data_IF_802214253383
#
_entry.id   IF_802214253383
#
_cell.length_a   1.000
_cell.length_b   1.000
_cell.length_c   1.000
_cell.angle_alpha   90.00
_cell.angle_beta   90.00
_cell.angle_gamma   90.00
#
_symmetry.space_group_name_H-M   'P 1'
#
loop_
_entity.id
_entity.type
_entity.pdbx_description
1 polymer ?
#
# COMPACT_ATOMS: atom_id res chain seq x y z
N UNK A 1 0.16 16.33 -43.81
CA UNK A 1 -1.32 16.09 -42.81
C UNK A 1 -2.61 15.27 -44.19
N UNK A 2 -3.14 14.45 -43.71
CA UNK A 2 -4.51 13.70 -44.48
C UNK A 2 -5.94 14.34 -43.71
N UNK A 3 -6.98 14.73 -44.54
CA UNK A 3 -8.23 14.45 -43.96
C UNK A 3 -8.81 13.21 -43.63
N UNK A 4 -9.03 12.49 -43.22
CA UNK A 4 -10.26 11.50 -42.85
C UNK A 4 -11.02 11.62 -41.95
N UNK A 5 -12.23 11.60 -42.21
CA UNK A 5 -13.46 11.51 -40.94
C UNK A 5 -13.84 13.08 -40.78
N UNK A 6 -13.02 14.02 -41.92
CA UNK A 6 -13.26 15.24 -41.51
C UNK A 6 -12.20 16.05 -40.29
N UNK A 7 -11.50 14.90 -39.73
CA UNK A 7 -10.20 15.27 -38.94
C UNK A 7 -9.27 14.90 -39.42
N UNK A 8 -7.81 16.18 -39.00
CA UNK A 8 -6.86 16.01 -39.77
C UNK A 8 -6.34 15.29 -38.80
N UNK A 9 -4.80 14.23 -40.23
CA UNK A 9 -4.39 13.57 -39.30
C UNK A 9 -3.28 13.31 -39.69
N UNK A 10 -2.16 13.49 -38.73
CA UNK A 10 -0.25 13.34 -38.93
C UNK A 10 -0.14 12.47 -39.19
N UNK A 11 0.61 11.86 -40.50
CA UNK A 11 1.18 10.61 -40.55
C UNK A 11 1.14 10.42 -42.25
N UNK A 12 1.84 8.66 -42.59
CA UNK A 12 1.81 8.15 -44.11
C UNK A 12 0.37 7.57 -44.23
N UNK A 13 -0.63 7.56 -45.44
CA UNK A 13 -1.61 7.14 -45.95
C UNK A 13 -1.00 6.23 -46.92
N UNK A 14 -1.75 4.90 -46.06
CA UNK A 14 -1.33 3.41 -46.92
C UNK A 14 -1.89 3.06 -46.53
N UNK A 15 -2.83 1.88 -47.42
CA UNK A 15 -3.97 0.85 -47.85
C UNK A 15 -5.39 1.08 -46.90
N UNK A 16 -5.57 2.07 -46.41
CA UNK A 16 -6.90 2.51 -46.23
C UNK A 16 -6.34 2.64 -44.28
N UNK A 17 -5.06 2.99 -43.99
CA UNK A 17 -5.28 3.32 -42.89
C UNK A 17 -3.72 4.60 -42.55
N UNK A 18 -3.87 5.35 -41.26
CA UNK A 18 -2.65 6.15 -41.85
C UNK A 18 -1.12 5.26 -40.18
N UNK A 19 -0.37 5.22 -41.02
CA UNK A 19 0.91 4.88 -40.38
C UNK A 19 1.78 5.89 -39.60
N UNK A 20 2.48 5.82 -38.66
CA UNK A 20 3.42 6.87 -38.47
C UNK A 20 4.45 7.17 -39.40
N UNK A 21 4.79 8.31 -39.35
CA UNK A 21 5.92 9.08 -40.00
C UNK A 21 7.24 7.87 -39.69
N UNK A 22 7.95 7.42 -40.72
CA UNK A 22 9.83 6.84 -39.84
C UNK A 22 10.25 7.74 -39.68
N UNK A 23 11.16 7.24 -38.91
CA UNK A 23 12.44 8.48 -38.45
C UNK A 23 13.41 9.01 -39.59
N UNK A 24 13.46 8.16 -40.40
CA UNK A 24 14.21 8.54 -41.46
C UNK A 24 13.72 9.54 -42.44
N UNK A 25 12.46 9.73 -42.86
CA UNK A 25 11.47 10.32 -43.58
C UNK A 25 10.90 11.82 -42.42
N UNK A 26 11.14 11.90 -41.19
CA UNK A 26 10.46 12.73 -40.55
C UNK A 26 11.04 14.30 -40.71
N UNK A 27 11.99 14.61 -41.22
CA UNK A 27 12.37 15.73 -41.40
C UNK A 27 12.08 16.13 -43.12
N UNK A 28 11.91 14.95 -43.91
CA UNK A 28 11.28 15.71 -45.62
C UNK A 28 9.60 16.01 -44.82
N UNK A 29 8.95 15.79 -44.53
CA UNK A 29 7.60 15.79 -44.09
C UNK A 29 7.87 16.81 -42.33
N UNK A 30 8.19 16.77 -41.52
CA UNK A 30 8.21 17.93 -40.61
C UNK A 30 9.34 18.65 -40.81
N UNK A 31 8.72 20.13 -41.36
CA UNK A 31 10.10 21.30 -41.73
C UNK A 31 9.60 22.32 -39.88
N UNK A 32 11.02 22.22 -39.72
CA UNK A 32 10.81 22.83 -38.58
C UNK A 32 10.70 24.53 -39.07
N UNK A 33 9.90 25.09 -38.08
CA UNK A 33 9.50 26.68 -38.21
C UNK A 33 11.10 27.43 -37.85
N UNK A 34 11.28 29.00 -38.10
CA UNK A 34 12.36 29.83 -37.06
C UNK A 34 11.79 29.98 -35.84
N UNK A 35 10.78 30.00 -35.61
CA UNK A 35 10.22 30.66 -34.38
C UNK A 35 10.47 29.29 -33.65
N UNK A 36 11.17 29.16 -32.53
CA UNK A 36 11.48 28.17 -31.17
C UNK A 36 10.06 29.02 -30.13
N UNK A 37 9.42 28.03 -29.59
CA UNK A 37 8.57 28.23 -28.42
C UNK A 37 8.79 27.45 -27.22
N UNK A 38 8.75 27.23 -26.21
CA UNK A 38 9.08 26.09 -25.52
C UNK A 38 7.18 25.36 -24.90
N UNK A 39 7.13 24.20 -25.04
CA UNK A 39 6.25 23.72 -24.79
C UNK A 39 5.48 23.68 -23.53
N UNK A 40 5.32 24.03 -22.52
CA UNK A 40 4.35 24.76 -21.59
C UNK A 40 3.17 23.70 -21.27
N UNK A 41 3.72 22.24 -20.24
CA UNK A 41 3.03 21.49 -19.69
C UNK A 41 1.63 21.80 -19.11
N UNK A 42 0.92 21.38 -19.44
CA UNK A 42 -0.79 21.67 -18.34
C UNK A 42 -0.67 20.93 -17.15
N UNK A 43 -0.22 21.95 -16.15
CA UNK A 43 -0.67 21.40 -14.90
C UNK A 43 -1.95 21.06 -14.85
N UNK A 44 -2.05 19.69 -13.92
CA UNK A 44 -3.52 18.89 -13.83
C UNK A 44 -3.05 18.14 -12.14
N UNK A 45 -3.81 17.67 -11.47
CA UNK A 45 -3.86 16.75 -10.63
C UNK A 45 -4.68 15.31 -11.03
N UNK A 46 -3.90 14.60 -10.44
CA UNK A 46 -5.03 13.12 -10.60
C UNK A 46 -6.54 13.37 -10.87
N UNK A 47 -7.52 13.62 -9.82
CA UNK A 47 -8.43 14.34 -9.76
C UNK A 47 -9.00 14.54 -10.74
N UNK A 48 -8.58 15.73 -11.08
CA UNK A 48 -8.94 16.23 -12.24
C UNK A 48 -8.82 15.85 -13.91
N UNK A 49 -7.94 14.77 -13.89
CA UNK A 49 -7.86 13.76 -15.06
C UNK A 49 -8.74 12.63 -15.38
N UNK A 50 -8.87 12.07 -13.49
CA UNK A 50 -10.38 10.93 -13.70
C UNK A 50 -11.19 11.72 -13.92
N UNK A 51 -11.60 12.61 -13.46
CA UNK A 51 -13.05 13.80 -13.55
C UNK A 51 -12.83 13.83 -15.04
N UNK A 52 -12.14 14.63 -15.81
CA UNK A 52 -12.38 15.17 -17.34
C UNK A 52 -12.59 12.97 -18.00
N UNK A 53 -11.62 12.35 -17.90
CA UNK A 53 -12.01 11.11 -18.48
C UNK A 53 -13.66 10.13 -17.95
N UNK A 54 -13.77 10.79 -17.19
CA UNK A 54 -15.76 10.41 -17.12
C UNK A 54 -16.48 11.22 -17.51
N UNK A 55 -16.26 12.07 -18.49
CA UNK A 55 -16.96 13.61 -18.31
C UNK A 55 -17.08 13.35 -20.15
N UNK A 56 -18.46 13.91 -20.52
CA UNK A 56 -18.59 14.12 -22.03
C UNK A 56 -17.72 14.56 -22.92
N UNK A 57 -16.75 15.59 -22.44
CA UNK A 57 -15.56 16.19 -22.61
C UNK A 57 -14.09 15.70 -21.88
N UNK A 58 -13.78 14.50 -22.53
CA UNK A 58 -12.47 14.10 -22.21
C UNK A 58 -11.14 14.75 -22.34
N UNK A 59 -10.28 15.16 -21.70
CA UNK A 59 -8.69 15.60 -22.09
C UNK A 59 -8.29 15.07 -23.73
N UNK A 60 -7.91 15.90 -24.35
CA UNK A 60 -7.36 15.42 -25.86
C UNK A 60 -5.72 14.83 -25.16
N UNK A 61 -5.12 14.03 -26.17
CA UNK A 61 -3.69 13.89 -25.63
C UNK A 61 -2.37 14.92 -25.46
N UNK A 62 -2.57 15.37 -24.21
CA UNK A 62 -1.41 16.40 -24.61
C UNK A 62 -0.33 16.37 -23.65
N UNK A 63 0.43 17.36 -23.30
CA UNK A 63 1.55 17.34 -22.10
C UNK A 63 1.10 18.34 -20.83
N UNK A 64 1.35 17.19 -20.49
CA UNK A 64 0.76 17.31 -18.81
C UNK A 64 1.93 17.32 -17.29
N UNK A 65 1.77 18.04 -16.54
CA UNK A 65 2.62 18.19 -15.28
C UNK A 65 1.73 17.86 -14.21
N UNK A 66 2.36 16.92 -13.48
CA UNK A 66 1.73 16.03 -12.07
C UNK A 66 2.86 16.68 -11.11
N UNK A 67 2.75 17.43 -9.74
CA UNK A 67 3.01 17.71 -8.94
C UNK A 67 2.40 17.21 -7.85
N UNK A 68 2.77 16.91 -6.64
CA UNK A 68 2.83 15.90 -5.29
C UNK A 68 2.56 14.53 -5.47
N UNK A 69 3.37 13.46 -6.22
CA UNK A 69 2.77 12.33 -6.65
C UNK A 69 4.22 11.56 -6.52
N UNK A 70 4.04 10.27 -6.18
CA UNK A 70 4.88 9.22 -5.72
C UNK A 70 4.54 7.93 -6.70
N UNK A 71 5.72 7.09 -6.34
CA UNK A 71 5.66 5.45 -6.35
C UNK A 71 4.83 4.82 -5.55
N UNK A 72 3.98 3.86 -5.71
CA UNK A 72 3.49 2.88 -4.80
C UNK A 72 4.65 1.80 -3.93
N UNK A 73 4.56 2.00 -2.74
CA UNK A 73 5.38 0.74 -1.74
C UNK A 73 5.82 -0.24 -2.61
N UNK A 74 4.86 -1.32 -3.23
CA UNK A 74 5.10 -2.39 -4.24
C UNK A 74 5.58 -2.41 -4.95
N UNK A 75 6.31 -1.17 -5.58
CA UNK A 75 6.79 -0.91 -6.65
C UNK A 75 8.19 0.16 -6.73
N UNK A 76 8.62 -0.40 -5.19
CA UNK A 76 9.98 0.39 -5.12
C UNK A 76 11.02 -0.70 -6.02
N UNK A 77 12.34 0.31 -5.60
CA UNK A 77 13.49 -0.11 -5.96
C UNK A 77 13.30 -1.12 -7.08
N UNK A 78 12.20 -0.88 -7.78
CA UNK A 78 11.96 -1.56 -9.93
C UNK A 78 12.28 -0.66 -10.61
N UNK A 79 13.05 -1.00 -11.89
CA UNK A 79 13.17 -0.44 -12.82
C UNK A 79 12.44 0.44 -13.16
N UNK A 80 12.84 1.07 -14.23
CA UNK A 80 11.70 1.78 -15.17
C UNK A 80 10.72 0.92 -16.08
N UNK A 81 11.00 0.16 -17.11
CA UNK A 81 10.58 -0.97 -17.41
C UNK A 81 11.23 -2.52 -17.41
N UNK A 82 10.44 -3.43 -18.16
CA UNK A 82 11.28 -5.06 -17.91
C UNK A 82 12.63 -4.67 -18.63
N UNK A 83 13.37 -5.61 -17.94
CA UNK A 83 15.00 -5.61 -18.70
C UNK A 83 15.25 -6.83 -19.34
N UNK A 84 14.00 -7.50 -19.24
CA UNK A 84 14.24 -8.96 -20.03
C UNK A 84 13.60 -9.41 -21.23
N UNK A 85 12.68 -8.07 -21.42
CA UNK A 85 12.50 -8.18 -23.01
C UNK A 85 11.49 -6.98 -22.93
N UNK A 86 10.41 -6.71 -24.43
CA UNK A 86 10.41 -5.72 -24.94
C UNK A 86 8.47 -4.99 -24.57
N UNK A 87 8.42 -6.01 -23.60
CA UNK A 87 6.73 -5.28 -22.95
C UNK A 87 6.85 -3.89 -22.26
N UNK A 88 6.22 -3.16 -22.95
CA UNK A 88 5.66 -2.15 -21.62
C UNK A 88 5.07 -2.47 -20.06
N UNK A 89 5.69 -1.51 -19.82
CA UNK A 89 5.18 -1.98 -18.02
C UNK A 89 4.53 -0.89 -17.93
N UNK A 90 3.43 -0.92 -16.87
CA UNK A 90 2.93 -0.01 -16.51
C UNK A 90 3.62 0.24 -14.29
N UNK A 91 3.54 1.04 -14.59
CA UNK A 91 3.93 2.11 -12.71
C UNK A 91 2.43 2.45 -12.53
N UNK A 92 3.16 2.47 -11.42
CA UNK A 92 1.39 3.05 -10.52
C UNK A 92 1.59 4.70 -9.49
N UNK A 93 1.63 5.63 -9.78
CA UNK A 93 1.32 7.01 -8.98
C UNK A 93 0.45 6.88 -8.51
N UNK A 94 1.03 7.89 -6.95
CA UNK A 94 -0.31 8.06 -6.25
C UNK A 94 -0.41 9.45 -6.04
N UNK A 95 -0.89 10.54 -5.32
CA UNK A 95 -0.54 12.01 -5.05
C UNK A 95 -0.50 11.78 -3.72
N UNK A 96 0.25 13.06 -3.18
CA UNK A 96 0.41 13.17 -1.80
C UNK A 96 -0.31 14.22 -1.22
N UNK A 97 -1.82 14.04 -0.93
CA UNK A 97 -2.36 14.57 -0.44
C UNK A 97 -3.43 14.26 0.83
N UNK A 98 -3.77 14.87 1.81
CA UNK A 98 -4.41 14.67 2.91
C UNK A 98 -5.77 13.76 2.76
N UNK A 99 -6.49 14.14 2.38
CA UNK A 99 -7.50 13.52 1.74
C UNK A 99 -8.27 12.45 1.07
N UNK A 100 -7.74 11.98 -0.05
CA UNK A 100 -7.68 10.47 -0.48
C UNK A 100 -6.53 10.43 -1.24
N UNK A 101 -6.35 8.98 -1.77
CA UNK A 101 -5.42 8.62 -2.38
C UNK A 101 -5.99 8.25 -3.61
N UNK A 102 -5.29 8.86 -4.80
CA UNK A 102 -5.95 8.51 -6.20
C UNK A 102 -4.50 8.07 -6.98
N UNK A 103 -4.96 7.28 -8.19
CA UNK A 103 -4.09 6.43 -8.72
C UNK A 103 -3.75 6.91 -10.29
N UNK A 104 -2.56 7.36 -10.57
CA UNK A 104 -2.71 7.17 -12.30
C UNK A 104 -1.54 6.06 -12.81
N UNK A 105 -1.60 5.51 -13.80
CA UNK A 105 -0.79 4.96 -14.52
C UNK A 105 0.14 5.33 -15.35
N UNK A 106 1.62 5.26 -15.01
CA UNK A 106 2.56 5.47 -16.00
C UNK A 106 3.06 3.74 -16.62
N UNK A 107 2.35 4.43 -17.83
CA UNK A 107 3.30 3.25 -19.10
C UNK A 107 4.46 4.24 -19.60
N UNK A 108 5.71 2.82 -19.45
CA UNK A 108 7.15 2.88 -19.48
C UNK A 108 6.79 2.14 -20.44
N UNK A 109 7.81 2.16 -21.88
CA UNK A 109 7.84 1.45 -22.97
C UNK A 109 9.41 0.27 -23.15
N UNK A 110 8.87 -0.59 -23.19
CA UNK A 110 9.87 -1.75 -23.24
C UNK A 110 11.31 -1.46 -24.35
N UNK A 111 10.89 -0.77 -25.04
CA UNK A 111 11.97 -0.86 -26.04
C UNK A 111 12.13 0.89 -25.85
N UNK A 112 11.94 1.65 -24.86
CA UNK A 112 12.93 2.61 -24.17
C UNK A 112 14.62 2.24 -23.85
N UNK A 113 15.20 3.23 -24.21
CA UNK A 113 16.56 3.34 -23.69
C UNK A 113 17.10 3.50 -22.45
N UNK A 114 16.15 3.86 -21.37
CA UNK A 114 16.18 4.13 -20.30
C UNK A 114 16.18 2.77 -19.39
N UNK A 115 15.10 1.97 -19.89
CA UNK A 115 14.28 0.61 -19.47
C UNK A 115 14.85 -0.35 -18.15
N UNK A 116 16.08 -0.47 -17.69
CA UNK A 116 17.09 -1.04 -17.31
C UNK A 116 17.62 0.54 -15.99
N UNK A 117 16.92 1.11 -16.23
CA UNK A 117 17.48 2.57 -15.12
C UNK A 117 16.52 2.19 -13.79
N UNK A 118 17.11 2.20 -12.54
CA UNK A 118 16.27 2.35 -11.23
C UNK A 118 15.63 3.08 -11.82
N UNK A 119 13.64 3.35 -11.20
CA UNK A 119 12.91 4.24 -10.99
C UNK A 119 12.86 4.71 -9.78
N UNK A 120 13.23 6.21 -9.91
CA UNK A 120 13.09 6.96 -8.24
C UNK A 120 12.09 6.31 -7.49
N UNK A 121 12.28 6.90 -6.54
CA UNK A 121 11.79 6.36 -5.02
C UNK A 121 11.14 7.37 -3.92
N UNK A 122 11.94 8.60 -4.44
CA UNK A 122 10.98 9.85 -3.86
C UNK A 122 9.95 10.59 -4.34
N UNK A 123 9.46 11.79 -3.76
CA UNK A 123 8.56 12.22 -4.88
C UNK A 123 8.59 13.03 -5.25
N UNK A 124 7.73 13.88 -6.37
CA UNK A 124 7.79 15.09 -6.95
C UNK A 124 6.83 15.46 -7.93
N UNK A 125 7.58 15.95 -8.98
CA UNK A 125 6.54 16.36 -10.33
C UNK A 125 7.10 15.49 -11.61
N UNK A 126 5.98 14.81 -11.97
CA UNK A 126 5.86 13.94 -13.32
C UNK A 126 5.42 15.12 -14.56
N UNK A 127 6.25 15.26 -15.68
CA UNK A 127 5.82 16.19 -17.16
C UNK A 127 5.38 14.97 -17.47
N UNK A 128 4.31 14.49 -18.38
CA UNK A 128 4.45 13.40 -19.23
C UNK A 128 3.12 13.61 -20.34
N UNK A 129 3.32 12.79 -21.69
CA UNK A 129 2.36 12.91 -22.13
C UNK A 129 1.02 12.38 -21.67
N UNK A 130 -0.24 12.75 -21.80
CA UNK A 130 -1.17 12.20 -21.00
C UNK A 130 -1.95 11.62 -22.64
N UNK A 131 -2.33 10.22 -22.36
CA UNK A 131 -2.94 9.53 -23.41
C UNK A 131 -4.23 8.59 -22.94
N UNK A 132 -5.37 9.29 -23.22
CA UNK A 132 -6.40 8.57 -22.31
C UNK A 132 -6.32 9.07 -20.88
N UNK A 133 -6.57 7.80 -20.25
CA UNK A 133 -6.31 8.01 -18.59
C UNK A 133 -4.87 7.70 -18.56
N UNK A 134 -3.59 7.11 -19.19
CA UNK A 134 -2.45 7.28 -18.89
C UNK A 134 -1.23 8.19 -19.46
N UNK A 135 -0.49 8.18 -18.62
CA UNK A 135 0.75 8.74 -18.48
C UNK A 135 1.91 8.29 -19.59
N UNK A 136 2.41 8.97 -20.20
CA UNK A 136 3.53 8.46 -21.21
C UNK A 136 4.86 9.11 -20.62
N UNK A 137 5.91 9.02 -20.42
CA UNK A 137 7.49 9.51 -20.50
C UNK A 137 8.12 9.48 -21.61
N UNK A 138 8.83 10.85 -22.09
CA UNK A 138 9.82 10.72 -23.33
C UNK A 138 10.98 10.20 -22.95
N UNK A 139 11.74 10.39 -21.60
CA UNK A 139 13.38 10.56 -21.21
C UNK A 139 12.76 10.58 -19.30
N UNK A 140 14.06 9.77 -18.95
CA UNK A 140 14.03 10.19 -17.07
C UNK A 140 13.93 11.57 -16.66
N UNK A 141 14.24 12.56 -17.78
CA UNK A 141 13.78 13.78 -17.55
C UNK A 141 12.85 14.32 -16.99
N UNK A 142 11.75 13.58 -17.50
CA UNK A 142 10.56 13.91 -17.31
C UNK A 142 10.03 13.73 -15.88
N UNK A 143 10.64 12.77 -14.83
CA UNK A 143 10.39 12.82 -13.45
C UNK A 143 11.55 13.23 -12.39
N UNK A 144 11.19 14.31 -11.89
CA UNK A 144 11.84 14.77 -10.96
C UNK A 144 11.32 14.83 -9.51
N UNK A 145 11.35 13.51 -9.19
CA UNK A 145 10.83 12.68 -7.86
C UNK A 145 12.68 13.22 -6.48
N UNK A 146 12.54 14.18 -6.20
CA UNK A 146 13.77 14.77 -5.50
C UNK A 146 13.32 15.07 -4.05
N UNK A 147 11.98 15.00 -3.53
CA UNK A 147 11.54 15.74 -2.39
C UNK A 147 11.07 14.15 -1.58
N UNK A 148 11.48 13.98 -0.34
CA UNK A 148 11.29 13.36 0.75
C UNK A 148 9.64 12.77 0.33
N UNK A 149 9.61 11.72 0.62
CA UNK A 149 8.21 10.71 0.05
C UNK A 149 7.10 11.38 0.79
N UNK A 150 5.85 11.63 0.56
CA UNK A 150 4.76 11.87 1.26
C UNK A 150 4.44 10.35 2.23
N UNK A 151 4.34 10.43 3.22
CA UNK A 151 4.22 9.26 3.99
C UNK A 151 2.16 9.63 3.66
N UNK A 152 2.05 8.59 3.18
CA UNK A 152 0.31 8.39 2.79
C UNK A 152 0.05 8.12 4.03
N UNK A 153 -1.04 9.51 4.40
CA UNK A 153 -1.37 10.17 5.67
C UNK A 153 -2.17 9.33 5.89
N UNK A 154 -2.95 8.66 5.16
CA UNK A 154 -4.29 7.41 5.41
C UNK A 154 -3.86 6.38 6.18
N UNK A 155 -2.16 5.45 6.14
CA UNK A 155 -1.79 5.14 6.82
C UNK A 155 -1.28 5.25 8.60
N UNK A 156 -1.92 5.02 9.59
CA UNK A 156 -2.12 5.30 10.79
C UNK A 156 -0.85 4.69 11.16
N UNK A 157 -0.73 3.35 11.09
CA UNK A 157 0.05 2.16 11.28
C UNK A 157 0.24 1.25 10.21
N UNK A 158 1.95 0.79 9.96
CA UNK A 158 2.28 -0.35 9.38
C UNK A 158 3.20 -1.07 10.26
N UNK A 159 2.81 -2.20 10.27
CA UNK A 159 3.93 -3.08 11.00
C UNK A 159 4.29 -4.58 10.78
N UNK A 160 5.24 -4.73 9.83
CA UNK A 160 5.70 -6.05 8.77
C UNK A 160 6.90 -7.11 9.80
N UNK A 161 7.35 -6.33 10.89
CA UNK A 161 7.83 -7.20 12.00
C UNK A 161 9.37 -7.54 11.62
N UNK A 162 9.58 -6.73 10.29
CA UNK A 162 10.80 -6.96 9.42
C UNK A 162 12.03 -6.50 10.39
N UNK A 163 11.52 -5.57 11.04
CA UNK A 163 12.94 -4.70 11.70
C UNK A 163 13.24 -5.56 12.54
N UNK A 164 12.98 -6.43 13.17
CA UNK A 164 13.16 -7.68 14.47
C UNK A 164 14.21 -8.02 14.07
N UNK A 165 15.56 -8.20 14.79
CA UNK A 165 16.73 -9.04 14.62
C UNK A 165 16.65 -9.98 15.48
N UNK A 166 16.02 -10.31 16.74
CA UNK A 166 16.32 -11.44 17.27
C UNK A 166 14.97 -12.48 17.50
N UNK A 167 14.90 -13.36 16.66
CA UNK A 167 13.93 -14.26 16.32
C UNK A 167 14.10 -15.25 17.08
N UNK A 168 12.70 -15.85 17.97
CA UNK A 168 12.23 -17.14 18.72
C UNK A 168 12.67 -16.49 19.75
N UNK A 169 12.32 -15.16 19.89
CA UNK A 169 12.28 -13.90 21.43
C UNK A 169 10.60 -13.15 21.47
N UNK A 170 10.85 -12.93 22.93
CA UNK A 170 9.67 -11.85 22.74
C UNK A 170 9.39 -10.20 21.90
N UNK A 171 8.26 -10.18 21.17
CA UNK A 171 8.40 -8.96 20.55
C UNK A 171 8.42 -8.22 22.19
N UNK A 172 9.76 -7.02 21.44
CA UNK A 172 9.57 -5.76 21.73
C UNK A 172 9.88 -4.66 20.85
N UNK A 173 8.66 -4.55 20.73
CA UNK A 173 8.77 -2.77 19.14
C UNK A 173 8.41 -1.42 19.99
N UNK A 174 9.24 -0.13 19.89
CA UNK A 174 9.02 0.68 20.32
C UNK A 174 7.70 1.20 20.61
N UNK A 175 7.02 1.53 21.67
CA UNK A 175 5.77 2.35 21.54
C UNK A 175 4.72 1.01 21.68
N UNK A 176 4.96 -0.56 21.38
CA UNK A 176 4.10 -1.47 21.62
C UNK A 176 4.30 -2.32 23.13
N UNK A 177 3.21 -3.30 23.46
CA UNK A 177 2.91 -3.62 24.89
C UNK A 177 2.42 -5.05 24.56
N UNK A 178 3.26 -5.70 25.21
CA UNK A 178 3.63 -7.80 25.08
C UNK A 178 3.67 -7.93 26.60
N UNK A 179 1.94 -7.94 27.29
CA UNK A 179 1.63 -8.30 28.49
C UNK A 179 1.27 -9.49 28.44
N UNK A 180 1.49 -10.57 29.76
CA UNK A 180 0.82 -11.31 30.03
C UNK A 180 -0.11 -11.21 31.62
N UNK A 181 -0.53 -11.74 31.26
CA UNK A 181 -1.85 -11.23 32.34
C UNK A 181 -2.24 -12.73 33.20
N UNK A 182 -1.82 -13.42 33.11
CA UNK A 182 -2.06 -15.08 33.95
C UNK A 182 -1.09 -15.21 34.81
N UNK A 183 -0.75 -16.34 35.15
CA UNK A 183 0.40 -16.74 36.47
C UNK A 183 1.40 -16.64 35.59
N UNK A 184 1.90 -15.76 36.17
CA UNK A 184 3.39 -15.61 35.76
C UNK A 184 4.58 -16.44 35.91
N UNK A 185 3.76 -17.37 36.15
CA UNK A 185 4.96 -18.46 36.48
C UNK A 185 4.92 -19.62 35.02
N UNK A 186 3.86 -18.47 34.43
CA UNK A 186 3.60 -19.19 32.92
C UNK A 186 3.89 -18.40 31.43
N UNK A 187 5.37 -17.92 31.55
CA UNK A 187 5.71 -17.93 30.52
C UNK A 187 5.22 -17.33 29.20
N UNK A 188 3.98 -16.97 29.17
CA UNK A 188 3.23 -16.93 27.58
C UNK A 188 3.41 -15.69 27.41
N UNK A 189 3.92 -14.99 26.12
CA UNK A 189 3.63 -13.67 25.44
C UNK A 189 4.45 -13.88 23.62
N UNK A 190 4.27 -13.02 23.02
CA UNK A 190 4.05 -13.34 21.66
C UNK A 190 5.45 -13.17 21.14
N UNK A 191 5.80 -13.85 20.55
CA UNK A 191 7.53 -13.68 19.89
C UNK A 191 7.20 -13.34 18.77
N UNK A 192 8.52 -12.96 18.32
CA UNK A 192 8.92 -12.78 16.87
C UNK A 192 9.44 -14.50 16.28
N UNK A 193 8.62 -14.86 15.10
CA UNK A 193 9.52 -16.07 14.67
C UNK A 193 9.24 -15.87 13.15
N UNK A 194 10.24 -16.27 12.68
CA UNK A 194 10.79 -16.67 11.28
C UNK A 194 11.05 -17.78 10.38
N UNK A 195 10.30 -17.65 9.38
CA UNK A 195 9.99 -18.74 8.52
C UNK A 195 10.73 -18.26 6.63
N UNK A 196 12.20 -19.12 6.67
CA UNK A 196 12.73 -18.36 5.47
C UNK A 196 12.66 -17.08 5.53
N UNK A 197 12.58 -15.95 4.77
CA UNK A 197 12.94 -14.50 5.04
C UNK A 197 11.91 -14.03 5.53
N UNK A 198 10.44 -13.75 5.72
CA UNK A 198 9.66 -13.55 6.43
C UNK A 198 9.79 -13.48 7.99
N UNK A 199 9.86 -12.46 8.93
CA UNK A 199 9.26 -12.28 10.04
C UNK A 199 8.22 -12.19 10.87
N UNK A 200 7.30 -12.82 11.68
CA UNK A 200 6.01 -12.63 11.75
C UNK A 200 6.07 -12.84 13.44
N UNK A 201 4.39 -12.00 14.44
CA UNK A 201 4.15 -12.43 15.33
C UNK A 201 3.65 -14.16 15.71
N UNK A 202 3.95 -14.44 16.98
CA UNK A 202 3.71 -16.03 16.86
C UNK A 202 2.92 -16.20 18.20
N UNK A 203 2.23 -16.39 18.71
CA UNK A 203 1.71 -16.87 20.12
C UNK A 203 0.79 -18.81 20.11
N UNK A 204 2.54 -19.01 20.76
CA UNK A 204 2.57 -20.52 20.67
C UNK A 204 1.19 -21.34 21.59
N UNK A 205 0.44 -22.14 21.33
CA UNK A 205 -0.37 -23.09 22.12
C UNK A 205 -0.93 -22.88 23.41
N UNK A 206 0.88 -22.85 23.86
CA UNK A 206 0.94 -23.14 25.26
C UNK A 206 0.85 -24.82 25.65
N UNK A 207 0.56 -25.17 27.34
CA UNK A 207 0.51 -26.20 27.98
C UNK A 207 -1.35 -26.62 27.69
N UNK A 208 -1.79 -27.56 27.37
CA UNK A 208 -2.65 -27.57 27.33
C UNK A 208 -4.00 -28.03 28.31
N UNK A 209 -3.67 -27.48 29.35
CA UNK A 209 -4.89 -27.62 30.62
C UNK A 209 -4.34 -25.96 31.50
N UNK A 210 -3.75 -25.39 30.96
CA UNK A 210 -3.54 -23.95 31.27
C UNK A 210 -4.42 -23.29 31.00
N UNK A 211 -4.33 -21.93 31.82
CA UNK A 211 -5.08 -21.10 31.12
C UNK A 211 -4.39 -19.57 30.62
N UNK A 212 -4.37 -18.93 29.51
CA UNK A 212 -3.40 -18.00 28.93
C UNK A 212 -4.26 -16.47 28.92
N UNK A 213 -4.04 -15.41 29.16
CA UNK A 213 -4.40 -14.59 29.02
C UNK A 213 -2.72 -13.34 28.45
N UNK A 214 -2.72 -13.31 26.87
CA UNK A 214 -1.46 -12.89 26.57
C UNK A 214 -1.75 -11.71 25.76
N UNK A 215 -1.43 -10.66 25.34
CA UNK A 215 -1.84 -9.48 24.67
C UNK A 215 -0.48 -8.95 23.62
N UNK A 216 -0.45 -8.55 22.50
CA UNK A 216 0.34 -7.81 21.66
C UNK A 216 -0.56 -6.95 21.61
N UNK A 217 -0.07 -5.48 21.71
CA UNK A 217 -0.67 -4.30 21.98
C UNK A 217 0.15 -3.36 20.68
N UNK A 218 -0.42 -2.83 19.81
CA UNK A 218 0.15 -2.17 19.33
C UNK A 218 0.39 -0.76 19.64
N UNK A 219 1.79 0.18 18.88
CA UNK A 219 2.06 1.26 19.20
C UNK A 219 0.53 2.35 19.19
N UNK A 220 0.72 3.54 20.25
CA UNK A 220 -0.81 4.37 20.36
C UNK A 220 -1.13 4.99 18.94
N UNK A 221 -2.11 5.07 18.29
CA UNK A 221 -2.61 5.69 17.07
C UNK A 221 -3.51 6.81 17.31
N UNK A 222 -2.93 7.93 16.80
CA UNK A 222 -3.42 9.15 16.61
C UNK A 222 -4.84 9.26 16.02
N UNK A 223 -6.21 9.71 15.97
CA UNK A 223 -6.91 9.90 15.15
C UNK A 223 -6.63 11.36 14.52
N UNK A 224 -6.95 11.22 13.23
CA UNK A 224 -6.46 12.50 12.33
C UNK A 224 -7.77 13.52 11.55
N UNK A 225 -8.52 12.31 10.80
CA UNK A 225 -9.23 13.07 9.78
C UNK A 225 -10.67 12.19 10.37
N UNK A 226 -10.74 11.12 10.26
CA UNK A 226 -11.65 9.64 10.73
C UNK A 226 -11.34 9.40 11.88
N UNK A 227 -12.56 8.67 12.20
CA UNK A 227 -13.01 7.35 13.14
C UNK A 227 -13.52 6.37 12.75
N UNK A 228 -14.25 6.42 11.76
CA UNK A 228 -13.55 5.04 10.59
C UNK A 228 -12.71 4.73 9.95
N UNK A 229 -12.36 3.85 10.55
CA UNK A 229 -10.64 3.43 9.81
C UNK A 229 -11.28 1.49 9.50
N UNK A 230 -10.02 1.37 8.39
CA UNK A 230 -9.83 -0.04 7.74
C UNK A 230 -8.32 -0.46 8.56
N UNK A 231 -9.16 -1.46 9.21
CA UNK A 231 -7.58 -2.66 9.48
C UNK A 231 -7.75 -3.65 8.95
N UNK A 232 -6.27 -4.14 8.25
CA UNK A 232 -5.61 -4.86 7.50
C UNK A 232 -5.02 -6.01 8.27
N UNK A 233 -5.12 -6.95 8.81
CA UNK A 233 -4.41 -8.26 8.84
C UNK A 233 -3.92 -9.18 8.23
N UNK A 234 -2.84 -9.97 8.33
CA UNK A 234 -2.36 -10.97 7.72
C UNK A 234 -2.62 -11.88 9.12
N UNK A 235 -3.50 -13.27 8.78
CA UNK A 235 -3.69 -14.64 9.95
C UNK A 235 -3.02 -15.64 9.34
N UNK A 236 -2.28 -16.12 9.62
CA UNK A 236 -2.46 -17.93 9.94
C UNK A 236 -2.64 -18.58 11.10
N UNK A 237 -3.10 -19.37 11.35
CA UNK A 237 -4.21 -20.50 12.55
C UNK A 237 -3.49 -22.02 12.30
N UNK A 238 -2.98 -22.29 13.24
CA UNK A 238 -2.11 -23.75 13.04
C UNK A 238 -2.91 -24.57 14.10
N UNK A 239 -3.27 -26.15 13.77
CA UNK A 239 -4.41 -27.07 14.79
C UNK A 239 -5.25 -26.42 15.32
N UNK A 240 -5.78 -25.56 14.69
CA UNK A 240 -6.95 -25.34 15.39
C UNK A 240 -8.55 -26.33 16.25
N UNK A 241 -8.22 -26.30 16.70
CA UNK A 241 -9.49 -26.20 17.98
C UNK A 241 -10.11 -25.80 18.90
N UNK A 242 -10.10 -24.51 18.97
CA UNK A 242 -10.79 -23.64 20.17
C UNK A 242 -10.35 -21.87 19.69
N UNK A 243 -11.18 -21.21 19.90
CA UNK A 243 -11.31 -20.06 19.72
C UNK A 243 -10.91 -19.27 20.61
N UNK A 244 -9.60 -18.93 20.43
CA UNK A 244 -8.42 -18.34 21.78
C UNK A 244 -8.08 -17.06 21.77
N UNK A 245 -8.44 -16.72 19.65
CA UNK A 245 -7.87 -15.31 19.64
C UNK A 245 -9.17 -14.38 19.95
N UNK A 246 -8.74 -13.20 20.66
CA UNK A 246 -9.98 -12.15 20.87
C UNK A 246 -9.04 -10.77 20.17
N UNK A 247 -9.54 -10.09 19.48
CA UNK A 247 -9.15 -8.73 19.06
C UNK A 247 -10.16 -7.71 19.40
N UNK A 248 -9.46 -6.48 19.64
CA UNK A 248 -9.84 -5.74 20.47
C UNK A 248 -9.58 -4.26 20.36
N UNK A 249 -10.32 -3.14 19.89
CA UNK A 249 -9.81 -1.49 20.44
C UNK A 249 -9.59 -0.95 21.55
N UNK A 250 -8.40 -0.65 21.61
CA UNK A 250 -7.49 -0.92 23.63
C UNK A 250 -7.96 0.85 23.88
N UNK A 251 -8.51 1.77 24.23
CA UNK A 251 -7.90 3.21 25.00
C UNK A 251 -6.23 3.07 25.29
N UNK A 252 -6.37 2.89 26.46
CA UNK A 252 -4.94 3.05 26.68
C UNK A 252 -4.22 1.93 27.81
N UNK A 253 -2.94 1.83 27.83
CA UNK A 253 -2.20 0.73 28.35
C UNK A 253 -0.67 1.51 29.62
N UNK A 254 -1.21 0.67 30.53
CA UNK A 254 -0.41 1.55 32.16
C UNK A 254 0.11 0.43 33.01
N UNK A 255 1.78 0.03 32.48
CA UNK A 255 1.80 -1.08 32.65
C UNK A 255 0.92 -2.33 32.72
N UNK A 256 1.13 -3.08 33.93
CA UNK A 256 -0.07 -4.20 33.41
C UNK A 256 -1.38 -4.12 33.25
N UNK A 257 -2.02 -2.93 33.06
CA UNK A 257 -2.96 -2.32 33.30
C UNK A 257 -3.93 -2.18 31.66
N UNK A 258 -4.83 -3.23 30.89
CA UNK A 258 -5.37 -2.95 29.87
C UNK A 258 -6.80 -1.63 29.87
N UNK A 259 -6.97 -0.92 29.53
CA UNK A 259 -8.20 -0.34 29.71
C UNK A 259 -8.95 -0.48 28.02
N UNK A 260 -9.48 -1.40 28.21
CA UNK A 260 -10.65 -1.71 26.71
C UNK A 260 -11.71 -1.96 27.37
N UNK A 261 -12.93 -1.96 26.57
CA UNK A 261 -14.35 -2.52 26.42
C UNK A 261 -14.77 -3.86 25.84
N UNK A 262 -15.20 -5.27 25.97
CA UNK A 262 -15.68 -6.03 25.65
C UNK A 262 -16.67 -5.53 24.30
N UNK A 263 -17.46 -4.39 23.92
CA UNK A 263 -18.25 -3.88 23.17
C UNK A 263 -17.21 -3.71 22.30
N UNK A 264 -16.24 -3.26 21.83
CA UNK A 264 -14.93 -2.90 21.25
C UNK A 264 -14.08 -4.34 20.63
N UNK A 265 -14.62 -5.23 20.42
CA UNK A 265 -13.69 -6.40 20.45
C UNK A 265 -14.88 -6.34 18.54
N UNK A 266 -13.98 -6.80 17.63
CA UNK A 266 -12.88 -6.81 16.28
C UNK A 266 -13.37 -8.60 16.07
N UNK A 267 -14.56 -9.18 15.79
CA UNK A 267 -14.80 -10.58 15.70
C UNK A 267 -14.29 -10.71 14.04
N UNK A 268 -14.91 -9.95 13.25
CA UNK A 268 -14.93 -10.12 11.78
C UNK A 268 -13.67 -10.91 10.81
N UNK A 269 -12.60 -10.53 11.38
CA UNK A 269 -11.49 -11.20 10.92
C UNK A 269 -11.06 -12.07 11.61
N UNK A 270 -11.12 -12.59 12.77
CA UNK A 270 -10.73 -13.57 13.85
C UNK A 270 -11.03 -14.98 12.86
N UNK A 271 -9.85 -15.74 12.49
CA UNK A 271 -10.50 -16.94 11.49
C UNK A 271 -10.31 -18.32 12.93
N UNK A 272 -11.63 -19.16 12.55
CA UNK A 272 -12.45 -20.35 12.87
C UNK A 272 -11.75 -21.53 12.74
N UNK A 273 -10.67 -22.16 11.53
CA UNK A 273 -10.05 -22.86 11.37
C UNK A 273 -8.93 -22.80 10.83
N UNK A 274 -7.97 -24.02 10.04
CA UNK A 274 -6.90 -23.76 9.86
C UNK A 274 -6.71 -23.12 8.76
N UNK A 275 -5.50 -22.60 8.80
CA UNK A 275 -5.23 -21.90 7.13
C UNK A 275 -3.59 -22.78 6.84
N UNK A 276 -3.96 -23.03 5.05
CA UNK A 276 -2.27 -23.26 4.73
C UNK A 276 -1.31 -21.75 4.43
N UNK A 277 -1.07 -21.11 5.15
CA UNK A 277 -0.42 -20.34 5.45
C UNK A 277 -1.16 -18.69 5.72
N UNK A 278 -0.62 -17.37 5.90
CA UNK A 278 -1.17 -16.17 6.11
C UNK A 278 -2.02 -15.97 4.91
N UNK A 279 -3.43 -16.09 5.28
CA UNK A 279 -4.48 -14.69 5.09
C UNK A 279 -5.10 -13.45 5.40
N UNK A 280 -4.76 -12.74 4.22
CA UNK A 280 -5.23 -11.05 4.77
C UNK A 280 -6.65 -11.10 5.20
N UNK A 281 -7.04 -10.41 6.35
CA UNK A 281 -8.67 -10.32 6.57
C UNK A 281 -8.49 -8.91 6.90
N UNK A 282 -9.57 -8.04 6.43
CA UNK A 282 -9.66 -6.52 5.84
C UNK A 282 -11.52 -6.60 6.86
N UNK A 283 -11.20 -5.20 7.57
CA UNK A 283 -13.00 -4.81 8.33
C UNK A 283 -12.65 -3.27 8.27
N UNK A 284 -13.76 -2.84 8.70
CA UNK A 284 -13.90 -1.33 9.02
C UNK A 284 -13.99 -1.55 10.33
N UNK A 285 -13.12 -0.52 11.24
CA UNK A 285 -13.16 -0.03 12.49
C UNK A 285 -14.06 0.93 12.69
N UNK A 286 -14.68 1.66 13.94
CA UNK A 286 -15.11 2.84 14.08
C UNK A 286 -14.67 2.94 15.69
N UNK A 287 -13.86 3.90 16.18
CA UNK A 287 -12.77 4.39 17.10
C UNK A 287 -14.10 4.97 18.26
N UNK A 288 -14.17 4.11 19.24
CA UNK A 288 -15.03 5.12 20.40
C UNK A 288 -15.12 6.59 20.69
N UNK A 289 -16.04 7.64 20.62
CA UNK A 289 -16.01 8.89 20.18
C UNK A 289 -15.32 9.52 21.93
N UNK A 290 -15.31 8.72 22.75
CA UNK A 290 -14.37 9.28 23.94
C UNK A 290 -13.12 8.90 24.16
N UNK A 291 -12.73 8.07 22.76
CA UNK A 291 -10.89 7.72 22.67
C UNK A 291 -10.38 8.97 21.75
N UNK A 292 -9.41 9.60 22.59
CA UNK A 292 -8.51 10.73 22.06
C UNK A 292 -7.26 9.61 21.05
N UNK A 293 -6.90 8.92 21.24
CA UNK A 293 -5.88 7.68 20.81
C UNK A 293 -6.40 6.83 20.90
N UNK A 294 -6.29 5.99 20.22
CA UNK A 294 -6.21 4.50 20.40
C UNK A 294 -5.34 3.07 19.77
N UNK A 295 -5.65 1.93 20.29
CA UNK A 295 -4.55 1.22 20.42
C UNK A 295 -5.17 -0.63 19.63
N UNK A 296 -4.63 -1.39 18.59
CA UNK A 296 -5.47 -2.83 18.31
C UNK A 296 -4.79 -3.57 19.37
N UNK A 297 -5.51 -4.60 20.40
CA UNK A 297 -4.71 -5.53 21.19
C UNK A 297 -5.40 -6.86 20.85
N UNK A 298 -4.07 -7.68 20.61
CA UNK A 298 -4.24 -9.25 19.83
C UNK A 298 -4.18 -9.94 21.09
N UNK A 299 -5.55 -10.46 21.67
CA UNK A 299 -5.59 -11.21 22.49
C UNK A 299 -5.72 -12.63 22.50
N UNK A 300 -4.59 -13.83 22.89
CA UNK A 300 -4.62 -14.76 23.48
C UNK A 300 -5.66 -15.34 24.44
N UNK A 301 -6.45 -15.67 24.57
CA UNK A 301 -7.74 -16.05 25.64
C UNK A 301 -7.80 -16.95 25.96
N UNK A 302 -6.72 -18.06 26.32
CA UNK A 302 -7.44 -19.73 26.71
C UNK A 302 -8.15 -19.69 28.32
N UNK A 303 -9.40 -19.71 28.27
CA UNK A 303 -10.46 -19.69 29.59
C UNK A 303 -10.17 -20.75 30.14
N UNK A 304 -10.24 -21.77 28.84
CA UNK A 304 -10.89 -23.16 29.39
C UNK A 304 -9.57 -23.94 29.82
N UNK A 305 -10.07 -25.42 31.03
CA UNK A 305 -9.28 -26.41 31.09
C UNK A 305 -9.05 -27.29 30.64
N UNK A 306 -9.90 -26.98 28.88
CA UNK A 306 -9.83 -28.41 28.27
C UNK A 306 -8.79 -28.22 27.11
N UNK A 307 -7.77 -29.35 26.56
CA UNK A 307 -7.11 -29.22 26.10
C UNK A 307 -7.27 -28.69 24.78
N UNK A 308 -6.36 -27.37 24.59
CA UNK A 308 -6.19 -26.31 23.60
C UNK A 308 -5.01 -26.40 22.56
N UNK A 309 -5.01 -26.74 21.35
CA UNK A 309 -3.51 -26.61 20.49
C UNK A 309 -3.18 -25.20 19.33
N UNK A 310 -4.48 -24.50 19.23
CA UNK A 310 -4.43 -23.74 17.89
C UNK A 310 -3.59 -22.61 18.13
N UNK A 311 -2.75 -22.37 17.84
CA UNK A 311 -1.58 -21.42 17.63
C UNK A 311 -1.94 -20.72 16.33
N UNK A 312 -1.84 -19.29 16.78
CA UNK A 312 -2.04 -17.69 16.17
C UNK A 312 -0.51 -17.34 15.65
N UNK A 313 -0.91 -16.95 14.44
CA UNK A 313 0.50 -16.01 13.44
C UNK A 313 -0.54 -15.01 12.92
N UNK A 314 0.43 -13.74 13.35
CA UNK A 314 -0.22 -12.52 12.95
C UNK A 314 1.21 -11.80 12.22
N UNK A 315 1.00 -11.01 10.99
CA UNK A 315 1.87 -10.68 10.09
C UNK A 315 1.30 -8.99 9.72
N UNK A 316 2.05 -7.91 8.94
CA UNK A 316 1.58 -6.93 7.78
C UNK A 316 0.13 -6.28 8.34
N UNK A 317 0.11 -5.74 9.91
CA UNK A 317 -0.92 -4.83 10.41
C UNK A 317 -0.81 -3.64 9.46
N UNK A 318 -1.63 -2.89 9.06
CA UNK A 318 -2.26 -2.00 8.37
C UNK A 318 -3.63 -0.88 9.37
N UNK A 319 -3.21 -0.44 10.06
CA UNK A 319 -4.43 1.03 10.18
C UNK A 319 -4.04 1.88 9.11
N UNK A 320 -5.52 2.11 8.38
CA UNK A 320 -5.56 3.30 7.77
C UNK A 320 -7.06 3.90 7.56
N UNK A 321 -6.88 4.91 7.51
CA UNK A 321 -8.20 5.68 6.70
C UNK A 321 -8.64 5.24 5.60
N UNK A 322 -10.47 5.49 5.35
CA UNK A 322 -10.47 4.64 4.23
C UNK A 322 -10.53 5.98 3.27
#
# INVERSE_FOLDING_TARGET
MKKVGNELHIGVYNDGAITPISGDDFQDFVIRTNTKETIVPKILTINEIIEAANSDEPLPTILVSIENVQIIDEQLNTTYANVDNNSDVDKTLINCTDEDTQTIILQNSGLSTFKALPFPTEQGAITAILSKNKLIIRDTNDIDFTEERCIDDSVLLYEDFQDITDTNEIIELDGWENINISDPQLFIRWEAQKTNDNIFAEIEKGGPTQKYDAWLITKEVQIVNTRTLKLSVDINVNNFNSNDLEIFIVENVSGDNINFSEANEIDDIVLSEDTSGFITKETTITIPSDYDSFRIGFRYNKKSSTPSETEYQIDNIIISEE
#
